data_IF_914782335852
#
_entry.id   IF_914782335852
#
_cell.length_a   1.000
_cell.length_b   1.000
_cell.length_c   1.000
_cell.angle_alpha   90.00
_cell.angle_beta   90.00
_cell.angle_gamma   90.00
#
_symmetry.space_group_name_H-M   'P 1'
#
loop_
_entity.id
_entity.type
_entity.pdbx_description
1 polymer ?
#
# COMPACT_ATOMS: atom_id res chain seq x y z
N UNK A 1 22.53 -5.40 17.16
CA UNK A 1 21.09 -5.64 17.46
C UNK A 1 19.76 -5.10 17.77
N UNK A 2 20.32 -3.77 18.50
CA UNK A 2 18.89 -2.86 18.52
C UNK A 2 18.62 -2.26 17.96
N UNK A 3 19.45 -1.99 16.65
CA UNK A 3 19.66 -0.93 15.32
C UNK A 3 18.26 -2.27 14.46
N UNK A 4 18.45 -3.16 14.39
CA UNK A 4 18.17 -3.81 13.51
C UNK A 4 16.74 -4.13 14.42
N UNK A 5 16.12 -4.78 15.08
CA UNK A 5 15.00 -4.87 15.92
C UNK A 5 14.07 -3.71 15.57
N UNK A 6 14.82 -2.34 16.00
CA UNK A 6 13.93 -1.05 15.81
C UNK A 6 13.48 -1.34 14.61
N UNK A 7 14.13 -1.56 13.61
CA UNK A 7 14.06 -1.41 12.10
C UNK A 7 12.72 -2.24 11.77
N UNK A 8 12.93 -3.63 12.23
CA UNK A 8 11.82 -4.50 12.05
C UNK A 8 10.63 -3.93 12.96
N UNK A 9 10.84 -3.37 13.35
CA UNK A 9 9.02 -3.18 14.60
C UNK A 9 8.81 -1.94 13.81
N UNK A 10 9.09 -1.10 12.92
CA UNK A 10 9.20 -0.11 11.84
C UNK A 10 8.13 -0.54 10.78
N UNK A 11 8.57 -1.93 10.02
CA UNK A 11 8.25 -2.61 9.23
C UNK A 11 7.53 -3.27 9.15
N UNK A 12 7.15 -3.67 10.56
CA UNK A 12 5.60 -4.52 10.97
C UNK A 12 4.60 -3.39 11.46
N UNK A 13 4.71 -2.10 11.44
CA UNK A 13 3.81 -1.25 11.69
C UNK A 13 3.96 -1.02 10.51
N UNK A 14 4.39 -0.50 9.69
CA UNK A 14 4.25 -0.25 8.20
C UNK A 14 3.30 -1.32 7.50
N UNK A 15 3.73 -2.30 7.53
CA UNK A 15 2.83 -3.02 7.37
C UNK A 15 1.43 -3.91 7.30
N UNK A 16 1.61 -3.72 8.81
CA UNK A 16 0.25 -3.42 9.44
C UNK A 16 -0.80 -1.89 9.44
N UNK A 17 0.13 -0.94 9.00
CA UNK A 17 -1.13 0.18 8.49
C UNK A 17 -1.01 0.01 6.87
N UNK A 18 -0.56 -0.45 5.63
CA UNK A 18 -0.59 -1.24 4.26
C UNK A 18 -1.95 -2.08 4.31
N UNK A 19 -1.50 -3.20 5.45
CA UNK A 19 -2.95 -3.94 5.32
C UNK A 19 -4.13 -3.72 5.82
N UNK A 20 -4.04 -2.71 6.40
CA UNK A 20 -5.36 -1.86 7.09
C UNK A 20 -6.39 -0.81 6.01
N UNK A 21 -5.44 -0.03 4.91
CA UNK A 21 -5.54 0.27 3.68
C UNK A 21 -6.14 -0.14 2.93
N UNK A 22 -5.47 -1.60 2.97
CA UNK A 22 -5.61 -2.37 1.70
C UNK A 22 -7.12 -3.07 1.90
N UNK A 23 -7.64 -3.58 3.62
CA UNK A 23 -8.66 -3.97 3.75
C UNK A 23 -9.93 -2.67 3.62
N UNK A 24 -9.57 -1.58 3.84
CA UNK A 24 -10.70 -0.22 3.41
C UNK A 24 -10.97 -0.31 2.18
N UNK A 25 -9.93 -0.40 1.09
CA UNK A 25 -10.55 -0.16 0.03
C UNK A 25 -11.14 -1.34 -0.47
N UNK A 26 -10.68 -2.77 0.10
CA UNK A 26 -11.50 -3.37 -0.41
C UNK A 26 -13.25 -3.66 0.15
N UNK A 27 -13.71 -3.26 1.53
CA UNK A 27 -14.65 -2.62 1.97
C UNK A 27 -15.53 -1.45 0.92
N UNK A 28 -14.17 -0.36 0.06
CA UNK A 28 -15.28 -0.03 -0.57
C UNK A 28 -15.24 -0.68 -2.02
N UNK A 29 -14.76 -1.66 -2.76
CA UNK A 29 -14.88 -1.96 -3.87
C UNK A 29 -16.42 -3.41 -3.52
N UNK A 30 -16.65 -3.49 -2.30
CA UNK A 30 -17.87 -4.48 -1.88
C UNK A 30 -18.68 -3.65 -1.88
N UNK A 31 -19.15 -2.13 -1.45
CA UNK A 31 -19.92 -1.19 -0.98
C UNK A 31 -20.15 -0.98 -2.45
N UNK A 32 -19.47 -0.92 -3.44
CA UNK A 32 -19.42 -0.36 -5.01
C UNK A 32 -20.17 -1.97 -6.00
N UNK A 33 -20.00 -3.12 -5.03
CA UNK A 33 -20.32 -3.79 -6.13
C UNK A 33 -22.34 -4.12 -5.92
N UNK A 34 -22.43 -3.51 -4.78
CA UNK A 34 -23.96 -4.18 -4.12
C UNK A 34 -24.52 -3.03 -4.54
N UNK A 35 -23.62 -1.28 -5.12
CA UNK A 35 -24.27 -0.30 -5.93
C UNK A 35 -24.56 -0.84 -7.40
N UNK A 36 -23.62 -1.77 -7.91
CA UNK A 36 -23.67 -1.92 -8.76
C UNK A 36 -24.59 -2.79 -9.37
N UNK A 37 -24.54 -4.13 -8.38
CA UNK A 37 -26.20 -5.28 -8.91
C UNK A 37 -27.57 -4.56 -8.31
N UNK A 38 -27.54 -3.41 -7.41
CA UNK A 38 -28.82 -2.58 -7.63
C UNK A 38 -28.95 -2.04 -9.21
N UNK A 39 -28.37 -0.98 -9.37
CA UNK A 39 -28.38 -0.59 -10.87
C UNK A 39 -28.70 -1.23 -11.58
N UNK A 40 -28.47 -2.18 -11.65
CA UNK A 40 -28.46 -3.95 -12.91
C UNK A 40 -29.90 -4.18 -12.83
N UNK A 41 -30.60 -4.27 -11.45
CA UNK A 41 -31.68 -4.44 -11.17
C UNK A 41 -32.96 -3.59 -11.66
N UNK A 42 -32.33 -2.28 -11.78
CA UNK A 42 -33.03 -1.14 -11.93
C UNK A 42 -33.28 -1.17 -13.34
N UNK A 43 -32.31 -1.03 -13.80
CA UNK A 43 -32.15 -0.84 -15.32
C UNK A 43 -32.85 -2.29 -16.45
N UNK A 44 -32.91 -3.23 -15.71
CA UNK A 44 -33.55 -4.83 -15.72
C UNK A 44 -35.10 -4.76 -16.14
N UNK A 45 -35.61 -3.43 -14.86
CA UNK A 45 -36.67 -3.30 -14.77
C UNK A 45 -37.42 -2.29 -15.25
N UNK A 46 -37.05 -1.12 -15.26
CA UNK A 46 -36.73 0.15 -16.76
C UNK A 46 -36.94 -0.53 -18.07
N UNK A 47 -36.26 -1.50 -18.37
CA UNK A 47 -36.41 -1.90 -19.69
C UNK A 47 -37.76 -3.21 -20.03
N UNK A 48 -38.23 -3.59 -18.56
CA UNK A 48 -39.50 -4.54 -18.84
C UNK A 48 -40.68 -3.62 -18.86
N UNK A 49 -40.40 -2.09 -18.16
CA UNK A 49 -41.92 -1.22 -18.32
C UNK A 49 -41.70 -1.03 -19.73
N UNK A 50 -40.50 -0.48 -20.21
CA UNK A 50 -40.68 0.37 -21.48
C UNK A 50 -40.55 -0.60 -22.62
N UNK A 51 -40.34 -2.42 -23.08
CA UNK A 51 -41.19 -2.84 -23.80
C UNK A 51 -42.30 -2.45 -24.55
N UNK A 52 -43.54 -3.07 -23.56
CA UNK A 52 -45.05 -2.67 -24.24
C UNK A 52 -44.92 -1.18 -24.55
N UNK A 53 -44.56 -0.73 -24.08
CA UNK A 53 -45.13 0.75 -24.89
C UNK A 53 -44.17 1.12 -26.50
N UNK A 54 -43.02 0.34 -26.11
CA UNK A 54 -42.43 0.42 -27.62
C UNK A 54 -42.89 -1.18 -28.43
N UNK A 55 -43.22 -2.00 -28.22
CA UNK A 55 -44.82 -2.49 -28.60
C UNK A 55 -45.93 -1.43 -29.18
N UNK A 56 -46.57 -1.37 -28.26
CA UNK A 56 -47.81 0.04 -28.89
C UNK A 56 -47.22 1.08 -29.81
N UNK A 57 -46.18 1.65 -29.63
CA UNK A 57 -45.86 2.45 -30.86
C UNK A 57 -45.51 1.21 -31.98
N UNK A 58 -44.62 0.34 -32.02
CA UNK A 58 -44.80 -0.41 -33.26
C UNK A 58 -46.36 -0.75 -33.85
N UNK A 59 -47.09 -1.03 -33.35
CA UNK A 59 -48.67 -1.18 -33.85
C UNK A 59 -48.77 0.29 -34.34
N UNK A 60 -48.86 1.28 -34.05
CA UNK A 60 -49.35 2.56 -34.09
C UNK A 60 -48.63 2.69 -35.20
N UNK A 61 -47.60 2.66 -35.99
CA UNK A 61 -46.89 2.82 -36.99
C UNK A 61 -47.11 2.05 -37.90
N UNK A 62 -47.33 0.77 -37.18
CA UNK A 62 -47.92 0.22 -38.88
C UNK A 62 -49.33 0.12 -39.08
N UNK A 63 -50.61 0.92 -38.57
CA UNK A 63 -51.87 1.32 -39.15
C UNK A 63 -52.03 2.40 -40.28
N UNK A 64 -50.80 3.30 -39.97
CA UNK A 64 -50.96 4.81 -40.53
C UNK A 64 -50.37 4.77 -42.04
N UNK A 65 -49.09 3.41 -42.55
CA UNK A 65 -49.19 3.14 -43.54
C UNK A 65 -50.30 3.10 -44.24
N UNK A 66 -51.36 2.93 -44.46
CA UNK A 66 -52.76 2.25 -45.43
C UNK A 66 -52.62 3.36 -46.07
N UNK A 67 -52.69 4.56 -45.89
CA UNK A 67 -53.50 5.61 -46.61
C UNK A 67 -52.77 6.61 -47.11
N UNK A 68 -53.05 6.12 -49.24
CA UNK A 68 -53.31 6.61 -49.80
C UNK A 68 -52.36 7.80 -50.37
N UNK A 69 -51.57 7.78 -51.28
CA UNK A 69 -51.57 9.12 -52.22
C UNK A 69 -52.50 8.83 -53.79
N UNK A 70 -53.31 9.75 -53.48
CA UNK A 70 -54.50 10.12 -53.96
C UNK A 70 -55.49 11.17 -53.61
N UNK A 71 -55.76 12.62 -54.49
CA UNK A 71 -56.54 13.55 -53.82
C UNK A 71 -58.22 13.07 -54.15
N UNK A 72 -58.61 13.37 -52.72
CA UNK A 72 -59.78 13.36 -52.58
C UNK A 72 -60.23 14.68 -51.83
N UNK A 73 -61.40 15.21 -51.81
CA UNK A 73 -61.75 16.46 -51.30
C UNK A 73 -61.47 16.48 -49.40
N UNK A 74 -61.14 17.31 -48.79
CA UNK A 74 -60.82 17.08 -47.51
C UNK A 74 -61.54 16.84 -46.71
N UNK A 75 -62.68 17.56 -46.77
CA UNK A 75 -63.97 17.66 -45.68
C UNK A 75 -65.26 17.39 -46.66
N UNK A 76 -66.31 16.96 -46.15
CA UNK A 76 -67.88 16.87 -46.65
C UNK A 76 -68.27 18.26 -46.80
N UNK A 77 -68.01 19.28 -46.42
CA UNK A 77 -68.05 20.89 -46.55
C UNK A 77 -67.06 21.26 -47.68
N UNK A 78 -65.79 21.08 -47.91
CA UNK A 78 -65.06 21.21 -49.06
C UNK A 78 -66.02 20.76 -50.30
N UNK A 79 -67.00 19.62 -49.95
CA UNK A 79 -67.24 18.76 -51.21
C UNK A 79 -68.88 19.36 -51.68
N UNK A 80 -69.28 19.75 -50.27
CA UNK A 80 -71.14 20.54 -50.47
C UNK A 80 -70.72 22.06 -51.03
N UNK A 81 -69.62 22.57 -51.42
CA UNK A 81 -69.23 24.00 -51.38
C UNK A 81 -69.00 23.80 -53.04
N UNK A 82 -68.15 22.89 -53.30
CA UNK A 82 -67.80 22.75 -54.85
C UNK A 82 -68.99 21.98 -55.09
N UNK A 83 -70.01 21.23 -54.91
CA UNK A 83 -71.21 21.05 -55.61
C UNK A 83 -71.88 21.97 -55.73
N UNK A 84 -71.92 22.89 -54.57
CA UNK A 84 -72.91 23.73 -54.53
C UNK A 84 -72.63 25.15 -55.86
N UNK A 85 -71.38 25.31 -56.19
CA UNK A 85 -70.48 26.73 -56.84
C UNK A 85 -71.04 25.80 -58.03
N UNK A 86 -71.22 24.72 -58.75
CA UNK A 86 -71.08 23.78 -60.16
C UNK A 86 -72.83 23.78 -60.18
N UNK A 87 -73.51 24.15 -59.42
CA UNK A 87 -75.09 23.96 -59.28
C UNK A 87 -75.35 25.80 -59.40
N UNK A 88 -74.77 26.66 -58.29
CA UNK A 88 -74.57 27.98 -58.98
C UNK A 88 -74.82 28.54 -60.06
N UNK A 89 -73.23 28.12 -60.88
CA UNK A 89 -72.98 28.45 -62.34
C UNK A 89 -74.39 27.96 -62.98
N UNK A 90 -74.37 26.54 -63.13
CA UNK A 90 -75.59 25.72 -64.10
C UNK A 90 -76.58 26.68 -63.98
N UNK A 91 -77.24 26.94 -62.88
CA UNK A 91 -78.53 28.30 -62.69
C UNK A 91 -78.56 29.64 -62.97
N UNK A 92 -77.55 30.38 -62.49
CA UNK A 92 -77.05 31.31 -62.83
C UNK A 92 -76.21 31.85 -63.57
N UNK A 93 -75.25 31.83 -64.46
CA UNK A 93 -74.77 32.02 -65.84
C UNK A 93 -74.99 31.04 -67.20
N UNK A 94 -75.03 32.47 -68.20
CA UNK A 94 -75.77 31.43 -69.64
C UNK A 94 -74.12 30.72 -70.39
N UNK A 95 -74.31 29.13 -70.03
CA UNK A 95 -73.23 28.56 -70.17
C UNK A 95 -73.88 27.40 -71.30
N UNK A 96 -73.11 27.02 -72.40
CA UNK A 96 -73.68 26.35 -73.16
C UNK A 96 -74.04 25.22 -73.15
N UNK A 97 -75.04 24.44 -73.89
CA UNK A 97 -75.37 22.64 -73.39
C UNK A 97 -74.35 21.97 -73.42
N UNK A 98 -73.32 22.13 -73.91
CA UNK A 98 -71.89 21.29 -73.98
C UNK A 98 -71.28 21.49 -72.52
N UNK A 99 -71.03 22.33 -72.16
CA UNK A 99 -70.50 22.97 -70.54
C UNK A 99 -71.48 22.44 -69.47
N UNK A 100 -72.80 22.71 -69.59
CA UNK A 100 -73.72 22.18 -68.53
C UNK A 100 -74.04 21.06 -68.53
N UNK A 101 -73.79 19.87 -69.51
CA UNK A 101 -74.14 17.98 -69.89
C UNK A 101 -72.65 18.14 -68.76
N UNK A 102 -71.25 18.68 -69.34
CA UNK A 102 -69.84 18.51 -68.46
C UNK A 102 -69.69 18.47 -66.64
N UNK A 103 -70.83 19.77 -66.42
CA UNK A 103 -70.79 20.25 -65.04
C UNK A 103 -71.93 19.09 -64.36
N UNK A 104 -72.80 18.86 -65.16
CA UNK A 104 -74.03 17.80 -64.49
C UNK A 104 -73.01 16.18 -64.57
N UNK A 105 -72.33 15.97 -65.14
CA UNK A 105 -71.09 14.37 -64.74
C UNK A 105 -70.13 14.90 -63.85
N UNK A 106 -69.82 16.17 -63.90
CA UNK A 106 -68.72 15.88 -62.64
C UNK A 106 -69.58 16.25 -61.20
N UNK A 107 -70.85 16.82 -60.97
CA UNK A 107 -71.92 16.92 -59.92
C UNK A 107 -71.70 15.37 -59.61
N UNK A 108 -72.43 14.33 -60.59
CA UNK A 108 -72.42 13.42 -60.27
C UNK A 108 -71.26 12.09 -59.95
N UNK A 109 -70.76 13.21 -60.12
CA UNK A 109 -68.78 12.24 -59.60
C UNK A 109 -68.61 12.33 -58.40
N UNK A 110 -68.44 14.09 -57.81
CA UNK A 110 -68.23 14.57 -56.91
C UNK A 110 -69.53 13.84 -55.73
N UNK A 111 -71.04 13.50 -56.07
CA UNK A 111 -71.65 12.80 -55.35
C UNK A 111 -71.37 11.65 -55.16
N UNK A 112 -71.25 10.45 -56.40
CA UNK A 112 -70.22 9.29 -56.10
C UNK A 112 -69.10 8.92 -55.19
N UNK A 113 -68.23 10.00 -55.22
CA UNK A 113 -67.09 10.03 -53.91
C UNK A 113 -67.39 10.80 -52.37
N UNK A 114 -68.95 10.97 -52.37
CA UNK A 114 -69.51 11.15 -50.92
C UNK A 114 -68.96 10.92 -49.57
N UNK A 115 -69.38 9.47 -50.05
CA UNK A 115 -69.79 8.07 -49.22
C UNK A 115 -67.66 8.07 -48.94
N UNK A 116 -67.02 7.87 -49.84
CA UNK A 116 -65.45 7.96 -49.48
C UNK A 116 -64.77 8.91 -49.28
N UNK A 117 -65.11 10.53 -49.10
CA UNK A 117 -64.66 11.40 -48.33
C UNK A 117 -65.55 11.65 -46.99
N UNK A 118 -66.53 11.08 -46.68
CA UNK A 118 -67.22 10.84 -44.88
C UNK A 118 -66.24 9.59 -44.90
N UNK A 119 -65.37 8.60 -45.33
CA UNK A 119 -64.81 7.55 -44.41
C UNK A 119 -63.70 7.73 -44.55
N UNK A 120 -63.03 8.96 -45.60
CA UNK A 120 -62.24 9.75 -45.52
C UNK A 120 -62.11 10.13 -44.17
N UNK A 121 -62.88 11.45 -43.90
CA UNK A 121 -62.80 12.10 -42.41
C UNK A 121 -62.70 11.36 -41.77
N UNK A 122 -63.56 10.32 -41.50
CA UNK A 122 -63.94 9.82 -40.15
C UNK A 122 -62.44 9.05 -40.21
N UNK A 123 -61.58 8.52 -41.03
CA UNK A 123 -60.31 7.94 -40.75
C UNK A 123 -59.25 8.99 -40.46
N UNK A 124 -59.26 10.31 -40.95
CA UNK A 124 -58.15 11.43 -40.77
C UNK A 124 -58.82 11.87 -39.03
N UNK A 125 -60.36 11.39 -38.46
CA UNK A 125 -60.47 12.03 -37.32
C UNK A 125 -59.85 10.90 -36.31
N UNK A 126 -59.93 9.56 -37.07
CA UNK A 126 -59.20 8.27 -36.04
C UNK A 126 -57.92 8.38 -35.82
N UNK A 127 -57.21 8.64 -36.49
CA UNK A 127 -55.69 9.07 -37.06
C UNK A 127 -55.20 10.19 -36.08
N UNK A 128 -56.22 11.53 -36.11
CA UNK A 128 -56.18 12.72 -35.18
C UNK A 128 -55.98 12.10 -33.98
N UNK A 129 -56.87 11.48 -33.43
CA UNK A 129 -57.06 10.63 -31.73
C UNK A 129 -56.29 9.65 -31.29
N UNK A 130 -55.60 9.11 -32.21
CA UNK A 130 -54.80 7.97 -31.95
C UNK A 130 -53.25 8.23 -32.44
N UNK A 131 -53.29 9.89 -32.75
CA UNK A 131 -51.84 10.40 -32.70
C UNK A 131 -51.63 11.75 -31.06
N UNK A 132 -52.78 11.80 -30.62
CA UNK A 132 -52.89 12.08 -29.32
C UNK A 132 -52.19 11.32 -28.51
N UNK A 133 -52.33 10.15 -28.84
CA UNK A 133 -52.16 8.63 -27.72
C UNK A 133 -50.54 8.34 -28.24
N UNK A 134 -50.46 8.64 -29.36
CA UNK A 134 -48.83 7.87 -30.01
C UNK A 134 -48.11 9.14 -29.20
N UNK A 135 -48.32 10.63 -28.96
CA UNK A 135 -47.57 11.95 -28.81
C UNK A 135 -47.01 11.71 -27.58
N UNK A 136 -48.34 10.90 -25.90
CA UNK A 136 -47.93 10.84 -24.60
C UNK A 136 -47.61 9.72 -24.73
N UNK A 137 -46.94 8.55 -25.61
CA UNK A 137 -46.55 7.17 -25.31
C UNK A 137 -45.26 7.34 -25.35
N UNK A 138 -44.90 8.05 -26.73
CA UNK A 138 -43.64 8.55 -27.51
C UNK A 138 -42.86 9.41 -26.43
N UNK A 139 -43.70 10.38 -25.62
CA UNK A 139 -42.72 11.21 -24.87
C UNK A 139 -42.80 10.58 -23.59
N UNK A 140 -43.42 9.65 -23.07
CA UNK A 140 -43.14 8.78 -22.12
C UNK A 140 -41.79 7.54 -22.10
N UNK A 141 -41.86 6.93 -23.30
CA UNK A 141 -40.48 6.70 -23.99
C UNK A 141 -39.49 7.13 -24.09
N UNK A 142 -39.29 8.74 -24.21
CA UNK A 142 -38.47 9.49 -24.13
C UNK A 142 -37.94 9.87 -22.45
N UNK A 143 -38.72 10.28 -22.05
CA UNK A 143 -38.07 10.01 -20.54
C UNK A 143 -37.62 9.41 -19.64
N UNK A 144 -38.32 7.84 -20.08
CA UNK A 144 -37.42 6.96 -19.45
C UNK A 144 -36.41 6.46 -20.17
N UNK A 145 -36.14 6.82 -21.86
CA UNK A 145 -35.26 6.96 -22.34
C UNK A 145 -33.87 7.60 -21.63
N UNK A 146 -34.06 8.74 -21.45
CA UNK A 146 -33.29 10.28 -20.54
C UNK A 146 -32.91 9.26 -19.09
N UNK A 147 -33.89 8.58 -18.26
CA UNK A 147 -33.34 8.36 -17.11
C UNK A 147 -32.67 7.07 -16.86
N UNK A 148 -32.66 5.76 -18.44
CA UNK A 148 -32.34 5.02 -18.64
C UNK A 148 -30.21 5.56 -18.56
N UNK A 149 -29.93 6.72 -19.61
CA UNK A 149 -28.94 7.36 -20.04
C UNK A 149 -27.71 7.45 -18.56
N UNK A 150 -29.24 8.24 -18.10
CA UNK A 150 -28.65 8.74 -16.53
C UNK A 150 -27.95 7.52 -15.67
N UNK A 151 -28.90 6.27 -15.39
CA UNK A 151 -28.52 5.04 -15.01
C UNK A 151 -27.06 4.46 -15.45
N UNK A 152 -26.77 4.52 -16.93
CA UNK A 152 -25.68 4.04 -17.32
C UNK A 152 -24.68 4.94 -17.52
N UNK A 153 -24.77 6.18 -17.82
CA UNK A 153 -23.88 7.44 -17.25
C UNK A 153 -23.33 7.22 -15.80
N UNK A 154 -24.15 6.63 -14.16
CA UNK A 154 -23.54 6.65 -12.97
C UNK A 154 -22.91 5.42 -13.59
N UNK A 155 -23.74 4.08 -14.03
CA UNK A 155 -22.89 2.79 -14.14
C UNK A 155 -21.48 3.02 -14.38
N UNK A 156 -20.92 3.61 -15.60
CA UNK A 156 -19.73 3.73 -15.64
C UNK A 156 -18.79 4.65 -15.54
N UNK A 157 -19.38 5.41 -14.39
CA UNK A 157 -18.57 6.20 -13.09
C UNK A 157 -18.73 5.44 -12.14
N UNK A 158 -19.19 4.61 -11.55
CA UNK A 158 -19.10 2.98 -10.68
C UNK A 158 -17.60 2.54 -11.56
N UNK A 159 -17.73 2.55 -12.38
CA UNK A 159 -16.96 0.62 -13.20
C UNK A 159 -15.46 1.86 -12.98
N UNK A 160 -15.41 2.92 -13.45
CA UNK A 160 -14.10 4.00 -13.46
C UNK A 160 -13.34 3.61 -11.65
N UNK A 161 -14.50 4.41 -11.11
CA UNK A 161 -14.00 4.26 -9.78
C UNK A 161 -13.80 2.96 -9.24
N UNK A 162 -14.19 1.88 -9.38
CA UNK A 162 -13.79 0.47 -8.85
C UNK A 162 -12.77 -0.09 -9.86
N UNK A 163 -12.11 0.40 -10.71
CA UNK A 163 -11.29 0.18 -11.71
C UNK A 163 -10.00 0.87 -10.92
N UNK A 164 -10.01 2.12 -10.85
CA UNK A 164 -9.01 2.80 -9.84
C UNK A 164 -8.74 2.24 -8.26
N UNK A 165 -9.43 1.88 -7.89
CA UNK A 165 -9.56 1.10 -6.64
C UNK A 165 -9.08 -0.57 -6.60
N UNK A 166 -9.20 -0.68 -7.97
CA UNK A 166 -8.20 -2.06 -8.05
C UNK A 166 -7.09 -1.84 -8.14
N UNK A 167 -6.85 -0.69 -9.41
CA UNK A 167 -5.20 -0.12 -9.33
C UNK A 167 -4.63 -0.17 -8.36
N UNK A 168 -5.13 0.94 -7.12
CA UNK A 168 -4.69 1.05 -5.84
C UNK A 168 -4.10 0.39 -4.59
N UNK A 169 -5.49 -0.96 -4.91
CA UNK A 169 -5.03 -1.97 -4.15
C UNK A 169 -3.90 -3.00 -4.35
N UNK A 170 -3.78 -3.23 -6.13
CA UNK A 170 -2.79 -4.05 -6.55
C UNK A 170 -1.64 -2.77 -6.05
N UNK A 171 -1.26 -1.64 -5.99
CA UNK A 171 0.15 -1.11 -5.74
C UNK A 171 0.39 -1.00 -4.07
N UNK A 172 -0.79 -1.28 -3.58
CA UNK A 172 -0.63 -1.81 -1.94
C UNK A 172 0.14 -2.82 -1.89
N UNK A 173 -0.62 -3.87 -2.64
CA UNK A 173 0.31 -5.27 -2.49
C UNK A 173 1.31 -5.51 -2.76
N UNK A 174 1.76 -5.21 -3.82
CA UNK A 174 2.66 -4.84 -4.37
C UNK A 174 4.14 -4.17 -3.35
N UNK A 175 3.38 -2.97 -2.75
CA UNK A 175 4.71 -2.74 -1.67
C UNK A 175 3.98 -3.23 -0.61
N UNK A 176 3.02 -3.86 -0.08
CA UNK A 176 3.41 -5.03 1.31
C UNK A 176 4.29 -6.18 0.54
N UNK A 177 4.48 -7.00 -0.43
CA UNK A 177 5.42 -8.15 -0.90
C UNK A 177 6.62 -7.25 -0.85
N UNK A 178 7.15 -5.99 -1.41
CA UNK A 178 8.15 -5.42 -1.30
C UNK A 178 8.80 -5.56 0.58
N UNK A 179 7.70 -4.69 1.37
CA UNK A 179 8.18 -4.74 2.77
C UNK A 179 8.41 -5.82 3.20
N UNK A 180 7.54 -7.17 2.79
CA UNK A 180 7.77 -8.26 3.32
C UNK A 180 8.94 -8.99 3.10
N UNK A 181 9.59 -8.76 2.03
CA UNK A 181 10.96 -9.37 1.56
C UNK A 181 11.77 -8.42 2.26
N UNK A 182 11.82 -7.15 2.39
CA UNK A 182 13.13 -6.18 3.26
C UNK A 182 12.79 -6.97 4.68
N UNK A 183 11.68 -7.03 5.84
CA UNK A 183 11.52 -7.61 7.24
C UNK A 183 12.26 -9.16 6.90
N UNK A 184 12.17 -9.97 6.21
CA UNK A 184 12.55 -11.51 5.84
C UNK A 184 14.32 -10.91 5.95
N UNK A 185 14.97 -9.97 5.25
CA UNK A 185 15.86 -9.59 4.93
C UNK A 185 16.56 -9.18 6.51
N UNK A 186 16.26 -8.59 7.21
CA UNK A 186 16.49 -8.09 8.62
C UNK A 186 16.33 -9.08 9.28
N UNK A 187 15.07 -9.90 9.71
CA UNK A 187 15.25 -10.85 10.43
C UNK A 187 16.52 -12.14 10.24
N UNK A 188 16.36 -12.15 8.80
CA UNK A 188 17.87 -13.34 8.49
C UNK A 188 19.24 -12.62 9.29
N UNK A 189 19.51 -11.32 8.69
CA UNK A 189 20.92 -10.54 9.45
C UNK A 189 21.00 -10.48 10.32
N UNK A 190 19.62 -10.38 11.65
CA UNK A 190 19.47 -10.71 13.14
C UNK A 190 19.85 -12.15 13.56
N UNK A 191 18.90 -12.60 12.60
CA UNK A 191 19.24 -14.39 13.35
C UNK A 191 20.94 -14.74 13.09
N UNK A 192 21.50 -14.40 12.14
CA UNK A 192 22.97 -15.23 11.58
C UNK A 192 24.02 -13.89 12.50
N UNK A 193 23.73 -12.52 12.77
CA UNK A 193 24.49 -11.61 14.18
C UNK A 193 24.23 -12.55 15.75
N UNK A 194 22.61 -13.14 15.84
CA UNK A 194 22.93 -13.62 16.89
C UNK A 194 23.91 -15.14 17.01
N UNK A 195 23.72 -15.66 15.98
CA UNK A 195 24.14 -17.15 16.33
C UNK A 195 25.89 -17.03 16.21
N UNK A 196 26.20 -15.72 15.32
CA UNK A 196 27.86 -15.54 15.51
C UNK A 196 28.28 -14.89 16.99
N UNK A 197 27.57 -14.41 17.42
CA UNK A 197 27.43 -13.88 19.14
C UNK A 197 27.39 -14.80 19.62
N UNK A 198 26.46 -16.07 19.87
CA UNK A 198 26.16 -17.16 20.76
C UNK A 198 27.80 -17.92 20.29
N UNK A 199 28.16 -18.09 19.11
CA UNK A 199 29.51 -18.81 18.64
C UNK A 199 30.78 -18.43 19.34
N UNK A 200 30.87 -16.56 19.40
CA UNK A 200 31.91 -15.77 20.08
C UNK A 200 32.18 -16.24 21.53
N UNK A 201 30.61 -16.75 22.32
CA UNK A 201 30.76 -16.41 23.49
C UNK A 201 31.07 -17.73 24.14
N UNK A 202 30.38 -18.44 23.16
CA UNK A 202 31.09 -20.34 23.37
C UNK A 202 32.22 -20.22 23.79
N UNK A 203 33.18 -20.02 22.70
CA UNK A 203 34.43 -19.85 21.75
C UNK A 203 35.02 -18.94 23.59
N UNK A 204 34.49 -17.94 24.19
CA UNK A 204 34.81 -16.90 24.96
C UNK A 204 35.42 -18.17 26.19
N UNK A 205 33.82 -18.63 26.56
CA UNK A 205 34.05 -19.03 27.52
C UNK A 205 34.46 -20.36 27.73
N UNK A 206 34.75 -21.74 26.63
CA UNK A 206 35.89 -22.58 26.47
C UNK A 206 37.08 -22.28 26.89
N UNK A 207 37.34 -21.04 26.25
CA UNK A 207 39.08 -20.79 25.99
C UNK A 207 39.50 -19.59 27.72
N UNK A 208 38.68 -19.48 28.12
CA UNK A 208 38.41 -19.16 29.94
C UNK A 208 38.35 -20.22 30.71
N UNK A 209 37.34 -21.61 30.40
CA UNK A 209 37.32 -22.75 30.97
C UNK A 209 38.62 -23.21 32.08
N UNK A 210 39.59 -23.25 31.80
CA UNK A 210 41.02 -23.17 32.10
C UNK A 210 41.61 -22.52 33.56
N UNK A 211 40.66 -20.93 33.14
CA UNK A 211 41.25 -19.71 34.01
C UNK A 211 40.28 -20.01 34.80
N UNK A 212 38.72 -20.55 35.01
CA UNK A 212 37.85 -20.93 36.09
C UNK A 212 38.06 -21.82 36.56
N UNK A 213 38.72 -23.06 36.36
CA UNK A 213 39.53 -23.74 36.89
C UNK A 213 40.57 -24.18 37.76
N UNK A 214 41.81 -23.51 37.35
CA UNK A 214 42.67 -22.95 37.96
C UNK A 214 42.37 -22.02 39.14
N UNK A 215 41.65 -20.89 39.35
CA UNK A 215 41.29 -20.10 40.16
C UNK A 215 40.17 -20.53 40.79
N UNK A 216 39.25 -21.93 41.08
CA UNK A 216 38.65 -22.79 42.21
C UNK A 216 39.71 -23.61 42.18
N UNK A 217 40.59 -24.16 42.01
CA UNK A 217 41.49 -24.92 42.21
C UNK A 217 42.42 -24.04 43.52
N UNK A 218 42.81 -22.67 43.41
CA UNK A 218 43.50 -21.82 44.20
C UNK A 218 42.87 -21.82 45.50
N UNK A 219 41.19 -21.50 45.44
CA UNK A 219 40.66 -20.93 46.20
C UNK A 219 40.28 -22.44 47.11
N UNK A 220 40.53 -23.85 46.85
CA UNK A 220 40.11 -24.85 47.58
C UNK A 220 41.55 -25.00 48.29
N UNK A 221 42.76 -24.59 47.59
CA UNK A 221 44.00 -24.75 48.27
C UNK A 221 44.35 -23.71 49.59
N UNK A 222 43.60 -22.88 49.21
CA UNK A 222 43.27 -21.66 50.12
C UNK A 222 42.29 -21.74 51.56
N UNK A 223 41.50 -22.55 51.46
CA UNK A 223 41.12 -23.07 52.39
C UNK A 223 41.27 -24.38 53.10
N UNK A 224 42.14 -25.18 52.44
CA UNK A 224 42.84 -25.56 53.09
C UNK A 224 44.06 -25.45 54.21
N UNK A 225 45.02 -24.66 53.45
CA UNK A 225 45.94 -23.74 53.90
C UNK A 225 45.28 -23.13 55.54
N UNK A 226 44.24 -22.52 55.02
CA UNK A 226 43.08 -21.91 56.02
C UNK A 226 42.90 -23.21 57.62
N UNK A 227 42.12 -24.11 57.33
CA UNK A 227 42.48 -24.95 58.05
C UNK A 227 43.15 -26.04 58.50
N UNK A 228 44.63 -25.48 58.33
CA UNK A 228 45.81 -25.96 58.34
C UNK A 228 46.07 -27.60 58.01
N UNK A 229 45.29 -27.99 56.96
CA UNK A 229 45.26 -29.72 57.11
C UNK A 229 45.92 -30.18 55.67
N UNK A 230 47.34 -30.31 56.35
CA UNK A 230 48.61 -30.22 55.35
C UNK A 230 48.59 -31.96 54.44
N UNK A 231 48.23 -32.76 54.76
CA UNK A 231 47.97 -33.83 54.01
C UNK A 231 46.80 -33.91 52.54
N UNK A 232 45.53 -32.42 52.98
CA UNK A 232 45.05 -32.67 51.64
C UNK A 232 45.55 -31.12 50.97
N UNK A 233 46.27 -30.67 51.53
CA UNK A 233 46.70 -30.12 50.55
C UNK A 233 48.31 -30.31 49.71
N UNK A 234 48.87 -31.37 50.34
CA UNK A 234 49.90 -32.33 49.62
C UNK A 234 49.08 -33.53 48.66
N UNK A 235 47.90 -33.86 48.97
CA UNK A 235 47.19 -35.12 48.08
C UNK A 235 46.81 -33.89 47.09
N UNK A 236 46.22 -32.51 47.10
CA UNK A 236 45.99 -31.57 45.72
C UNK A 236 46.53 -31.69 44.63
N UNK A 237 47.77 -30.84 45.82
CA UNK A 237 49.04 -30.75 45.05
C UNK A 237 49.36 -31.78 43.83
N UNK A 238 49.59 -33.18 44.63
CA UNK A 238 50.17 -34.32 43.77
C UNK A 238 49.25 -34.65 42.37
N UNK A 239 47.57 -34.49 43.37
CA UNK A 239 46.70 -34.80 41.67
C UNK A 239 46.83 -34.15 40.87
N UNK A 240 46.66 -32.96 40.89
CA UNK A 240 47.00 -31.57 40.17
C UNK A 240 48.17 -31.48 39.25
N UNK A 241 49.54 -32.33 39.55
CA UNK A 241 50.45 -32.13 38.91
C UNK A 241 50.82 -33.75 38.13
N UNK A 242 49.82 -34.28 38.64
CA UNK A 242 49.82 -35.64 37.89
C UNK A 242 48.43 -35.49 36.15
N UNK A 243 47.90 -34.58 36.54
CA UNK A 243 46.27 -34.24 35.73
C UNK A 243 47.48 -33.08 34.79
N UNK A 244 48.61 -32.22 35.12
CA UNK A 244 48.80 -31.78 33.99
C UNK A 244 50.07 -32.50 33.70
N UNK A 245 50.61 -33.23 34.14
CA UNK A 245 52.09 -33.72 32.89
C UNK A 245 50.93 -34.59 32.26
N UNK A 246 50.24 -35.72 32.27
CA UNK A 246 48.89 -35.85 32.00
C UNK A 246 48.26 -35.13 30.09
N UNK A 247 48.16 -33.81 30.54
CA UNK A 247 47.56 -33.21 29.59
C UNK A 247 48.72 -32.68 28.84
N UNK A 248 50.10 -32.06 29.18
CA UNK A 248 51.10 -32.01 29.02
C UNK A 248 51.88 -32.86 27.86
N UNK A 249 51.61 -34.16 28.62
CA UNK A 249 51.89 -35.46 27.53
C UNK A 249 51.10 -35.41 26.41
N UNK A 250 50.16 -35.81 26.64
CA UNK A 250 48.88 -36.27 25.63
C UNK A 250 48.64 -35.43 24.96
N UNK A 251 48.73 -34.23 25.00
CA UNK A 251 47.63 -32.57 24.13
C UNK A 251 48.88 -31.76 23.50
N UNK A 252 48.55 -32.23 22.26
CA UNK A 252 49.89 -31.51 21.52
C UNK A 252 48.93 -29.50 21.25
N UNK A 253 47.56 -30.01 21.42
CA UNK A 253 47.27 -28.42 21.62
C UNK A 253 47.41 -28.07 22.86
N UNK A 254 47.16 -28.56 23.87
CA UNK A 254 48.13 -27.59 25.42
C UNK A 254 48.93 -26.73 24.97
N UNK A 255 49.99 -27.71 24.60
CA UNK A 255 51.05 -27.52 24.25
C UNK A 255 51.56 -25.49 23.45
N UNK A 256 51.00 -26.06 22.21
CA UNK A 256 50.87 -25.28 21.61
C UNK A 256 50.07 -23.67 22.02
N UNK A 257 49.11 -23.61 22.51
CA UNK A 257 48.28 -23.18 23.09
C UNK A 257 48.90 -21.93 24.30
N UNK A 258 49.71 -23.02 25.16
CA UNK A 258 50.53 -22.58 26.34
C UNK A 258 51.91 -21.83 25.74
N UNK A 259 52.41 -22.37 24.52
CA UNK A 259 53.05 -21.71 24.00
C UNK A 259 52.96 -20.00 23.53
N UNK A 260 51.87 -20.35 23.01
CA UNK A 260 51.49 -19.03 22.28
C UNK A 260 51.32 -18.07 23.21
N UNK A 261 50.64 -18.32 24.42
CA UNK A 261 50.00 -17.43 25.42
C UNK A 261 51.85 -17.06 26.29
N UNK A 262 52.55 -17.45 26.19
CA UNK A 262 53.85 -17.31 26.81
C UNK A 262 54.67 -16.32 25.69
N UNK A 263 54.44 -16.22 24.47
CA UNK A 263 55.22 -15.98 23.47
C UNK A 263 54.90 -14.22 23.66
N UNK A 264 54.28 -13.72 23.63
CA UNK A 264 54.19 -12.15 24.57
C UNK A 264 55.08 -12.00 25.79
N UNK A 265 55.31 -12.40 26.18
CA UNK A 265 56.07 -12.43 27.62
C UNK A 265 57.05 -12.49 27.74
N UNK A 266 57.69 -13.20 26.60
CA UNK A 266 59.20 -14.17 26.15
C UNK A 266 59.58 -12.64 25.63
N UNK A 267 58.55 -12.25 24.30
CA UNK A 267 59.47 -11.16 23.26
C UNK A 267 59.47 -9.56 24.42
N UNK A 268 58.81 -9.55 25.56
CA UNK A 268 58.70 -8.77 26.35
C UNK A 268 60.43 -8.49 27.00
N UNK A 269 60.41 -9.62 27.89
CA UNK A 269 61.25 -10.02 28.39
C UNK A 269 62.91 -10.21 27.17
N UNK A 270 62.89 -9.72 26.09
CA UNK A 270 63.68 -10.39 24.89
C UNK A 270 64.38 -11.45 25.19
N UNK A 271 63.51 -12.74 25.29
CA UNK A 271 63.93 -14.05 25.49
C UNK A 271 63.71 -14.60 24.21
N UNK A 272 64.36 -15.66 23.77
CA UNK A 272 64.21 -16.62 22.45
C UNK A 272 62.88 -17.80 22.93
N UNK A 273 62.34 -18.25 21.96
CA UNK A 273 61.66 -19.58 21.88
C UNK A 273 61.73 -20.29 23.29
N UNK A 274 62.80 -20.71 23.40
CA UNK A 274 63.25 -21.50 24.76
C UNK A 274 63.72 -21.07 25.61
N UNK A 275 63.92 -19.77 26.13
CA UNK A 275 63.73 -19.36 26.97
C UNK A 275 65.05 -18.75 27.62
N UNK A 276 65.96 -18.49 26.78
CA UNK A 276 67.40 -17.88 26.60
C UNK A 276 67.42 -16.55 26.31
N UNK A 277 68.13 -15.52 26.78
CA UNK A 277 68.54 -13.96 25.77
C UNK A 277 68.79 -14.12 24.98
N UNK A 278 67.48 -13.77 24.41
CA UNK A 278 67.50 -13.20 22.43
C UNK A 278 69.18 -12.54 22.04
N UNK A 279 69.69 -12.93 20.94
CA UNK A 279 70.50 -12.19 20.45
C UNK A 279 70.23 -10.81 19.80
N UNK A 280 71.03 -10.15 19.86
CA UNK A 280 71.29 -8.24 19.28
C UNK A 280 70.74 -8.65 17.74
N UNK A 281 70.79 -9.61 17.03
CA UNK A 281 70.71 -9.68 15.48
C UNK A 281 69.18 -10.64 15.45
N UNK A 282 69.01 -11.20 16.27
CA UNK A 282 67.52 -12.15 16.66
C UNK A 282 65.83 -11.19 16.19
N UNK A 283 65.62 -11.79 15.55
CA UNK A 283 64.10 -11.09 15.16
C UNK A 283 63.13 -11.25 16.84
N UNK A 284 62.05 -10.07 17.31
CA UNK A 284 60.88 -10.34 17.93
C UNK A 284 60.23 -12.13 17.90
N UNK A 285 60.11 -12.23 18.71
CA UNK A 285 59.22 -13.50 18.80
C UNK A 285 57.73 -13.31 18.54
N UNK A 286 57.92 -12.13 18.66
CA UNK A 286 55.87 -11.62 18.24
C UNK A 286 56.12 -10.27 17.44
N UNK A 287 56.17 -9.73 16.14
CA UNK A 287 55.58 -8.55 15.60
C UNK A 287 54.34 -7.65 16.31
N UNK A 288 54.54 -7.21 17.24
CA UNK A 288 53.29 -6.20 18.21
C UNK A 288 53.33 -5.52 16.67
N UNK A 289 51.89 -5.92 15.89
CA UNK A 289 51.40 -4.88 14.89
C UNK A 289 50.52 -3.76 16.26
N UNK A 290 51.46 -2.64 15.76
CA UNK A 290 50.76 -1.22 15.92
C UNK A 290 49.07 -1.33 15.26
N UNK A 291 48.37 -1.33 16.22
CA UNK A 291 47.23 -0.80 15.29
C UNK A 291 47.73 0.43 14.28
N UNK A 292 47.53 0.17 13.25
CA UNK A 292 47.25 1.45 12.53
C UNK A 292 45.97 1.74 12.70
N UNK A 293 45.85 3.31 13.22
CA UNK A 293 44.63 4.06 13.06
C UNK A 293 44.10 3.62 12.11
N UNK A 294 43.01 3.26 11.96
CA UNK A 294 42.35 3.48 10.85
C UNK A 294 41.82 4.75 9.95
N UNK A 295 42.55 5.12 8.90
CA UNK A 295 41.91 6.04 7.90
C UNK A 295 40.64 6.23 7.99
N UNK A 296 39.95 7.40 8.20
CA UNK A 296 39.03 7.34 8.32
C UNK A 296 38.41 7.22 7.00
N UNK A 297 37.43 6.29 6.63
CA UNK A 297 36.72 6.15 5.13
C UNK A 297 35.87 7.28 4.66
N UNK A 298 36.22 8.54 4.25
CA UNK A 298 35.49 9.36 3.32
C UNK A 298 34.56 8.65 2.89
N UNK A 299 33.26 8.61 3.05
CA UNK A 299 32.13 8.62 2.28
C UNK A 299 32.36 10.21 1.32
N UNK A 300 31.67 10.20 0.51
CA UNK A 300 31.58 11.52 -0.24
C UNK A 300 30.45 11.83 0.12
N UNK A 301 30.50 12.85 1.24
CA UNK A 301 29.29 14.22 0.97
C UNK A 301 29.35 15.11 -0.19
N UNK A 302 27.70 15.21 -0.82
CA UNK A 302 28.07 16.22 -1.73
C UNK A 302 28.02 17.26 -1.37
N UNK A 303 29.09 18.37 -2.53
CA UNK A 303 29.03 19.75 -2.31
C UNK A 303 27.73 20.34 -2.35
N UNK A 304 27.34 21.31 -1.17
CA UNK A 304 26.94 22.81 -1.59
C UNK A 304 27.63 23.63 -1.34
N UNK A 305 28.07 24.70 -2.33
CA UNK A 305 29.15 25.88 -1.74
C UNK A 305 28.23 26.47 -0.65
N UNK A 306 28.96 27.48 -0.03
CA UNK A 306 28.61 28.60 -0.29
C UNK A 306 30.26 29.00 1.02
N UNK A 307 31.17 30.55 1.16
CA UNK A 307 31.83 30.84 1.00
C UNK A 307 32.75 31.52 2.46
N UNK A 308 34.13 30.99 2.91
CA UNK A 308 34.82 31.62 4.01
C UNK A 308 34.90 33.31 3.78
N UNK A 309 34.93 34.17 4.71
CA UNK A 309 34.81 35.50 4.99
C UNK A 309 35.79 35.09 6.14
N UNK A 310 37.23 36.03 6.23
CA UNK A 310 38.37 36.19 7.60
C UNK A 310 38.61 35.50 7.76
N UNK A 311 40.16 35.13 8.08
CA UNK A 311 41.59 34.97 9.33
C UNK A 311 41.68 36.99 9.44
N UNK A 312 41.80 37.23 10.54
CA UNK A 312 42.61 37.92 11.40
C UNK A 312 43.62 37.52 12.71
N UNK A 313 44.51 37.11 12.84
CA UNK A 313 45.22 37.28 14.37
C UNK A 313 45.55 38.53 14.72
N UNK A 314 46.59 38.26 15.75
CA UNK A 314 45.89 37.56 16.99
C UNK A 314 46.81 38.79 18.06
N UNK A 315 46.68 38.23 19.62
CA UNK A 315 47.62 38.99 20.43
C UNK A 315 47.05 40.32 21.44
N UNK A 316 47.17 40.32 22.59
CA UNK A 316 47.84 39.50 23.69
C UNK A 316 46.79 39.72 25.35
N UNK A 317 47.08 38.79 26.39
CA UNK A 317 46.63 39.00 27.35
C UNK A 317 47.27 40.16 28.10
N UNK A 318 46.56 40.55 29.65
CA UNK A 318 47.23 40.00 30.50
C UNK A 318 46.58 39.86 31.83
N UNK A 319 46.84 38.11 32.58
CA UNK A 319 46.99 38.13 33.73
C UNK A 319 46.06 38.86 35.33
N UNK A 320 45.09 38.13 35.85
CA UNK A 320 45.47 38.20 37.17
C UNK A 320 44.53 37.05 38.12
N UNK A 321 45.26 36.15 39.31
CA UNK A 321 45.08 35.38 39.80
C UNK A 321 44.31 35.34 41.43
N UNK A 322 43.58 34.24 41.97
CA UNK A 322 42.51 33.95 42.94
C UNK A 322 42.65 34.59 43.72
N UNK A 323 41.01 34.40 44.27
CA UNK A 323 40.89 34.28 46.10
C UNK A 323 39.48 33.82 46.20
N UNK A 324 39.53 32.55 46.81
CA UNK A 324 39.31 31.91 48.14
C UNK A 324 38.75 32.79 49.48
N UNK A 325 37.69 31.89 49.78
CA UNK A 325 36.95 31.92 51.03
C UNK A 325 35.75 32.59 50.97
N UNK A 326 33.77 31.43 51.80
CA UNK A 326 34.23 30.75 52.46
C UNK A 326 32.83 31.31 53.38
N UNK A 327 32.15 29.51 53.99
CA UNK A 327 31.06 29.62 54.61
C UNK A 327 29.96 30.82 54.47
N UNK A 328 28.92 30.28 54.59
CA UNK A 328 28.33 29.71 56.10
C UNK A 328 26.56 28.63 55.77
N UNK A 329 26.60 27.15 56.02
CA UNK A 329 25.49 27.02 57.35
C UNK A 329 24.11 27.54 57.61
N UNK A 330 23.49 26.03 57.49
CA UNK A 330 21.88 26.24 57.84
C UNK A 330 21.60 24.43 57.47
N UNK A 331 21.76 23.37 58.34
CA UNK A 331 21.05 22.55 58.89
C UNK A 331 19.28 23.10 58.84
N UNK A 332 18.72 21.80 58.93
CA UNK A 332 18.32 21.02 59.55
C UNK A 332 18.04 19.53 58.61
N UNK A 333 18.42 18.38 59.01
CA UNK A 333 17.30 17.09 60.08
C UNK A 333 16.50 16.97 59.08
N UNK A 334 16.30 14.95 58.86
CA UNK A 334 16.89 14.21 59.43
C UNK A 334 16.20 12.60 59.27
N UNK A 335 16.62 11.51 59.23
CA UNK A 335 15.88 10.46 58.81
C UNK A 335 17.18 8.89 58.20
N UNK A 336 17.61 8.58 59.64
CA UNK A 336 18.12 7.28 59.68
C UNK A 336 16.95 5.90 58.87
N UNK A 337 17.32 5.10 58.11
CA UNK A 337 17.50 3.51 58.75
C UNK A 337 18.80 2.98 57.44
N UNK A 338 19.75 2.47 58.29
CA UNK A 338 20.06 1.07 57.97
C UNK A 338 19.85 0.36 57.95
N UNK A 339 19.52 -0.45 56.50
CA UNK A 339 19.62 -2.43 56.92
C UNK A 339 20.87 -2.60 55.55
N UNK A 340 21.84 -3.46 56.28
CA UNK A 340 22.79 -4.11 56.40
C UNK A 340 22.04 -5.73 55.98
N UNK A 341 22.36 -6.11 54.87
CA UNK A 341 21.67 -7.68 55.03
C UNK A 341 22.35 -8.07 54.31
N UNK A 342 23.48 -9.08 54.38
CA UNK A 342 24.29 -10.62 53.99
C UNK A 342 24.22 -10.97 54.91
N UNK A 343 24.82 -12.45 54.94
CA UNK A 343 25.35 -13.62 53.73
C UNK A 343 24.08 -14.12 53.04
#
# INVERSE_FOLDING_TARGET
MQKLNKVRFQLTDELKSYKSDRSELLSQVKALNVDFEQFKTMLGEKKKEMEPLQQALGKLRNNNNGGGRGGICSSEEELNDLIYSLQYRIQHESIPLSEEKQLLREIKQLEGTRDNVIANAAMRTKIQESLGQKEDIQDQVKLMGNDLDGVRKEQNAIWSKKKQIKEKVSAIESKIEALQEELNTIIQKRNKAYETMQQLWKQRDEANAHFYQSRSLLNKAKELAAKKDIKGLEELSTVEVEKFLALWSSKKAVRDDYEKRISLSLNQRQLSRDGRIRNPDEKPLVVQEVPVPSAPETIPKPSVRQPKEEEAKPSPEPSTKPKKGSREEGKEEGGSIYNRCKP
#
